data_IF_363133114285
#
_entry.id   IF_363133114285
#
_cell.length_a   1.000
_cell.length_b   1.000
_cell.length_c   1.000
_cell.angle_alpha   90.00
_cell.angle_beta   90.00
_cell.angle_gamma   90.00
#
_symmetry.space_group_name_H-M   'P 1'
#
loop_
_entity.id
_entity.type
_entity.pdbx_description
1 polymer ?
#
# COMPACT_ATOMS: atom_id res chain seq x y z
N UNK A 1 -0.66 23.70 -6.28
CA UNK A 1 -0.95 22.03 -6.18
C UNK A 1 0.31 21.91 -7.06
N UNK A 2 1.14 20.45 -6.71
CA UNK A 2 2.67 20.09 -6.74
C UNK A 2 2.19 19.60 -8.40
N UNK A 3 2.93 19.87 -9.30
CA UNK A 3 3.24 18.87 -10.83
C UNK A 3 2.86 17.70 -10.55
N UNK A 4 3.30 16.86 -9.51
CA UNK A 4 3.60 15.72 -9.80
C UNK A 4 3.37 14.88 -8.37
N UNK A 5 2.04 14.67 -8.63
CA UNK A 5 1.67 14.19 -7.54
C UNK A 5 1.74 12.72 -7.00
N UNK A 6 2.73 12.00 -7.64
CA UNK A 6 3.31 10.32 -7.82
C UNK A 6 4.44 10.51 -6.82
N UNK A 7 4.97 12.13 -6.84
CA UNK A 7 6.67 11.35 -6.06
C UNK A 7 6.01 12.02 -4.86
N UNK A 8 5.31 12.06 -4.02
CA UNK A 8 4.98 12.52 -2.99
C UNK A 8 4.53 11.36 -2.29
N UNK A 9 4.79 11.19 -0.95
CA UNK A 9 4.29 10.40 -0.02
C UNK A 9 2.78 10.31 0.75
N UNK A 10 2.90 11.96 0.82
CA UNK A 10 1.71 12.10 1.48
C UNK A 10 0.74 12.87 0.52
N UNK A 11 -1.12 13.34 0.46
CA UNK A 11 -2.00 14.02 -0.25
C UNK A 11 -1.96 15.98 0.75
N UNK A 12 -1.55 15.22 1.85
CA UNK A 12 -2.00 16.09 2.92
C UNK A 12 -0.81 15.68 4.22
N UNK A 13 -0.62 16.86 5.43
CA UNK A 13 -0.21 15.95 6.45
C UNK A 13 -0.37 14.78 7.46
N UNK A 14 -1.40 14.28 6.95
CA UNK A 14 -2.18 13.02 7.84
C UNK A 14 -2.33 11.63 6.74
N UNK A 15 -2.61 11.76 5.34
CA UNK A 15 -3.04 11.16 4.61
C UNK A 15 -2.03 10.62 3.65
N UNK A 16 -1.48 9.27 3.30
CA UNK A 16 -0.99 9.33 2.11
C UNK A 16 -1.69 9.35 0.62
N UNK A 17 -0.84 9.62 -0.08
CA UNK A 17 -0.96 9.86 -1.66
C UNK A 17 -1.05 8.37 -2.22
N UNK A 18 -2.26 8.90 -3.75
CA UNK A 18 -2.30 7.58 -4.14
C UNK A 18 -1.22 6.63 -3.83
N UNK A 19 -0.36 7.01 -5.07
CA UNK A 19 0.90 6.81 -5.49
C UNK A 19 1.56 5.88 -3.75
N UNK A 20 1.33 6.09 -2.49
CA UNK A 20 1.87 5.33 -1.53
C UNK A 20 0.43 4.07 -1.03
N UNK A 21 -0.04 4.43 -1.59
CA UNK A 21 -1.59 3.87 -1.32
C UNK A 21 -1.35 2.23 -2.06
N UNK A 22 -0.95 2.38 -3.60
CA UNK A 22 -1.19 1.41 -4.31
C UNK A 22 0.40 0.33 -3.80
N UNK A 23 1.30 1.09 -3.39
CA UNK A 23 2.70 0.35 -2.71
C UNK A 23 1.92 -0.35 -1.42
N UNK A 24 1.31 0.00 -0.80
CA UNK A 24 0.86 -0.59 0.62
C UNK A 24 -0.22 -1.73 0.09
N UNK A 25 -1.04 -0.79 -0.42
CA UNK A 25 -2.01 -2.47 -0.77
C UNK A 25 -1.55 -3.81 -1.41
N UNK A 26 -0.23 -3.52 -2.68
CA UNK A 26 0.48 -4.30 -3.17
C UNK A 26 1.03 -5.17 -2.04
N UNK A 27 1.30 -5.20 -0.95
CA UNK A 27 2.04 -5.52 0.23
C UNK A 27 0.92 -6.09 0.57
N UNK A 28 -0.30 -5.90 1.55
CA UNK A 28 -1.40 -6.25 1.76
C UNK A 28 -2.02 -7.43 0.95
N UNK A 29 -1.99 -7.23 -0.23
CA UNK A 29 -3.11 -8.68 -1.25
C UNK A 29 -1.86 -9.48 -1.81
N UNK A 30 -0.50 -9.04 -2.13
CA UNK A 30 0.31 -10.53 -2.62
C UNK A 30 1.90 -10.36 -2.32
N UNK A 31 1.70 -9.55 -1.25
CA UNK A 31 3.60 -9.10 -0.28
C UNK A 31 3.66 -10.85 0.62
N UNK A 32 5.04 -10.91 0.84
CA UNK A 32 5.30 -11.58 1.77
C UNK A 32 4.93 -11.69 3.54
N UNK A 33 5.27 -12.57 4.22
CA UNK A 33 4.86 -12.07 5.46
C UNK A 33 5.74 -11.19 6.78
N UNK A 34 6.71 -10.60 5.90
CA UNK A 34 6.86 -9.51 6.59
C UNK A 34 6.26 -8.10 7.30
N UNK A 35 5.24 -7.98 6.66
CA UNK A 35 4.30 -6.91 6.83
C UNK A 35 2.84 -7.52 7.18
N UNK A 36 2.72 -8.49 6.14
CA UNK A 36 1.08 -9.22 6.97
C UNK A 36 1.41 -10.49 6.81
N UNK A 37 1.04 -10.84 8.44
CA UNK A 37 1.30 -11.88 8.98
C UNK A 37 -0.34 -12.93 9.46
N UNK A 38 0.01 -13.79 8.98
CA UNK A 38 0.84 -15.08 8.92
C UNK A 38 0.58 -15.11 7.19
N UNK A 39 -0.30 -14.64 6.39
CA UNK A 39 -0.03 -14.74 5.12
C UNK A 39 -0.99 -13.74 4.46
N UNK A 40 -0.42 -12.97 3.42
CA UNK A 40 -1.40 -11.92 2.37
C UNK A 40 -3.13 -12.25 2.21
N UNK A 41 -3.78 -11.19 2.15
CA UNK A 41 -4.94 -11.62 1.92
C UNK A 41 -5.05 -12.61 0.51
N UNK A 42 -4.48 -12.35 -0.35
CA UNK A 42 -4.74 -13.28 -1.63
C UNK A 42 -4.86 -14.84 -1.07
N UNK A 43 -4.03 -15.33 0.16
CA UNK A 43 -3.33 -16.39 0.55
C UNK A 43 -5.11 -16.53 1.56
N UNK A 44 -5.39 -15.84 2.05
CA UNK A 44 -6.42 -16.11 2.93
C UNK A 44 -7.97 -15.78 2.53
N UNK A 45 -7.90 -15.17 1.31
CA UNK A 45 -9.31 -15.39 0.74
C UNK A 45 -9.47 -17.54 0.12
N UNK A 46 -8.00 -17.74 -0.36
CA UNK A 46 -8.21 -19.04 -0.77
C UNK A 46 -7.95 -20.30 0.38
N UNK A 47 -8.40 -19.94 1.26
CA UNK A 47 -8.03 -21.15 2.12
C UNK A 47 -9.84 -21.52 3.00
#
# INVERSE_FOLDING_TARGET
MCEDRSKHVFWDPYHPSEAANLIIAKQLVDGDTKYTSPMNLRRLRNL
#
